data_IF_965577860103
#
_entry.id   IF_965577860103
#
_cell.length_a   1.000
_cell.length_b   1.000
_cell.length_c   1.000
_cell.angle_alpha   90.00
_cell.angle_beta   90.00
_cell.angle_gamma   90.00
#
_symmetry.space_group_name_H-M   'P 1'
#
loop_
_entity.id
_entity.type
_entity.pdbx_description
1 polymer ?
#
# COMPACT_ATOMS: atom_id res chain seq x y z
N UNK A 1 -71.42 23.76 -26.79
CA UNK A 1 -72.34 22.91 -25.96
C UNK A 1 -72.54 21.41 -26.45
N UNK A 2 -72.72 20.73 -25.60
CA UNK A 2 -72.58 19.09 -25.58
C UNK A 2 -71.08 18.20 -25.93
N UNK A 3 -71.22 17.71 -24.69
CA UNK A 3 -69.61 16.08 -24.96
C UNK A 3 -70.43 14.94 -25.81
N UNK A 4 -69.72 14.05 -25.93
CA UNK A 4 -69.58 12.50 -25.11
C UNK A 4 -67.97 12.06 -25.62
N UNK A 5 -68.02 11.21 -24.74
CA UNK A 5 -66.92 10.15 -24.53
C UNK A 5 -66.55 9.39 -25.71
N UNK A 6 -65.52 8.60 -26.12
CA UNK A 6 -65.25 7.56 -26.06
C UNK A 6 -63.96 7.18 -25.37
N UNK A 7 -63.86 5.84 -24.75
CA UNK A 7 -62.55 5.03 -24.48
C UNK A 7 -61.49 4.68 -25.27
N UNK A 8 -60.61 4.59 -25.19
CA UNK A 8 -59.38 3.80 -25.43
C UNK A 8 -58.19 3.93 -23.96
N UNK A 9 -57.66 2.74 -23.83
CA UNK A 9 -56.44 2.75 -22.73
C UNK A 9 -55.87 2.12 -23.42
N UNK A 10 -54.25 1.65 -23.56
CA UNK A 10 -53.21 1.18 -23.56
C UNK A 10 -52.07 1.82 -23.64
N UNK A 11 -51.69 1.06 -22.67
CA UNK A 11 -50.45 1.11 -21.70
C UNK A 11 -48.92 1.62 -22.27
N UNK A 12 -48.44 2.91 -21.87
CA UNK A 12 -47.27 3.34 -21.89
C UNK A 12 -45.97 2.15 -20.58
N UNK A 13 -45.66 1.14 -21.46
CA UNK A 13 -44.80 0.65 -20.53
C UNK A 13 -43.01 1.72 -20.44
N UNK A 14 -43.32 2.36 -19.91
CA UNK A 14 -42.01 3.25 -19.48
C UNK A 14 -41.50 2.26 -18.02
N UNK A 15 -40.32 1.33 -18.44
CA UNK A 15 -39.34 0.49 -17.88
C UNK A 15 -38.05 1.67 -17.35
N UNK A 16 -38.46 1.51 -15.58
CA UNK A 16 -37.39 2.72 -15.59
C UNK A 16 -36.41 2.50 -14.85
N UNK A 17 -35.19 3.01 -15.89
CA UNK A 17 -33.59 2.61 -15.82
C UNK A 17 -33.59 3.16 -13.70
N UNK A 18 -33.23 2.06 -12.93
CA UNK A 18 -33.09 1.90 -11.37
C UNK A 18 -31.30 2.13 -11.79
N UNK A 19 -30.76 3.23 -11.28
CA UNK A 19 -29.70 3.55 -10.75
C UNK A 19 -28.97 3.08 -9.30
N UNK A 20 -29.28 2.27 -8.69
CA UNK A 20 -28.77 1.58 -8.10
C UNK A 20 -27.52 0.66 -7.75
N UNK A 21 -26.26 1.26 -8.88
CA UNK A 21 -25.53 0.05 -8.04
C UNK A 21 -25.01 0.82 -6.93
N UNK A 22 -25.38 0.49 -5.61
CA UNK A 22 -24.66 0.09 -4.39
C UNK A 22 -23.70 -0.71 -4.68
N UNK A 23 -22.36 0.02 -4.63
CA UNK A 23 -21.34 -0.78 -4.49
C UNK A 23 -21.39 -0.68 -3.14
N UNK A 24 -21.50 -1.38 -2.13
CA UNK A 24 -21.67 -2.13 -0.95
C UNK A 24 -19.92 -1.82 -0.92
N UNK A 25 -19.50 -1.04 0.16
CA UNK A 25 -18.17 -0.60 0.59
C UNK A 25 -17.86 -2.25 1.19
N UNK A 26 -17.21 -3.05 0.62
CA UNK A 26 -16.65 -4.17 1.34
C UNK A 26 -16.39 -4.12 3.06
N UNK A 27 -16.83 -4.89 3.71
CA UNK A 27 -16.55 -4.37 5.15
C UNK A 27 -15.33 -4.76 5.25
N UNK A 28 -14.72 -3.72 6.05
CA UNK A 28 -13.01 -4.51 6.10
C UNK A 28 -12.62 -5.12 7.13
N UNK A 29 -12.22 -6.43 6.89
CA UNK A 29 -12.22 -7.49 7.40
C UNK A 29 -10.48 -7.43 7.73
N UNK A 30 -10.34 -7.20 9.31
CA UNK A 30 -9.06 -6.83 9.70
C UNK A 30 -9.12 -5.80 10.92
N UNK A 31 -7.43 -5.98 11.63
CA UNK A 31 -7.40 -4.87 12.44
C UNK A 31 -7.23 -3.55 11.36
N UNK A 32 -7.70 -2.72 12.15
CA UNK A 32 -7.20 -1.52 11.47
C UNK A 32 -5.69 -1.13 11.94
N UNK A 33 -5.15 -0.59 10.33
CA UNK A 33 -3.99 -0.49 10.89
C UNK A 33 -3.68 1.06 10.76
N UNK A 34 -3.13 1.74 12.06
CA UNK A 34 -3.21 3.24 11.94
C UNK A 34 -2.18 3.59 11.34
N UNK A 35 -2.28 5.14 11.22
CA UNK A 35 -1.38 5.93 10.25
C UNK A 35 0.38 5.28 11.61
N UNK A 36 1.09 5.50 10.64
CA UNK A 36 3.13 4.74 11.43
C UNK A 36 2.56 6.51 11.88
N UNK A 37 2.44 7.22 13.13
CA UNK A 37 2.99 8.44 14.20
C UNK A 37 4.11 8.46 13.62
N UNK A 38 4.74 9.86 14.56
CA UNK A 38 5.91 10.21 14.61
C UNK A 38 6.99 9.18 15.24
N UNK A 39 6.16 8.31 15.98
CA UNK A 39 6.93 7.66 17.50
C UNK A 39 7.99 8.72 17.94
N UNK A 40 9.02 8.00 18.61
CA UNK A 40 9.28 6.44 19.10
C UNK A 40 8.01 6.13 19.81
N UNK A 41 7.68 4.85 19.86
CA UNK A 41 6.75 4.05 20.72
C UNK A 41 7.28 3.37 21.73
N UNK A 42 6.82 2.81 22.73
CA UNK A 42 7.36 1.72 24.04
C UNK A 42 6.40 0.75 23.60
N UNK A 43 6.79 -0.53 23.57
CA UNK A 43 6.10 -1.92 23.42
C UNK A 43 6.44 -2.71 24.36
N UNK A 44 5.77 -3.64 24.89
CA UNK A 44 5.73 -4.61 25.79
C UNK A 44 5.23 -5.54 24.92
N UNK A 45 6.08 -6.75 24.50
CA UNK A 45 6.45 -7.90 23.86
C UNK A 45 6.10 -9.13 25.07
N UNK A 46 5.83 -10.23 24.33
CA UNK A 46 6.11 -11.86 25.67
C UNK A 46 7.60 -11.71 25.51
N UNK A 47 8.12 -11.35 24.81
CA UNK A 47 9.57 -12.01 25.25
C UNK A 47 10.67 -10.83 25.93
N UNK A 48 10.16 -9.43 25.74
CA UNK A 48 10.74 -8.14 26.10
C UNK A 48 10.11 -7.00 26.50
N UNK A 49 10.07 -6.70 27.48
CA UNK A 49 9.36 -5.33 28.20
C UNK A 49 10.18 -3.81 27.66
N UNK A 50 9.36 -2.85 27.34
CA UNK A 50 9.99 -1.59 27.38
C UNK A 50 10.85 -1.19 26.03
N UNK A 51 10.51 -1.85 24.92
CA UNK A 51 10.89 -2.28 23.56
C UNK A 51 11.02 -0.94 23.05
N UNK A 52 11.80 0.25 22.66
CA UNK A 52 11.35 1.60 21.91
C UNK A 52 11.54 1.39 20.59
N UNK A 53 10.60 1.32 20.19
CA UNK A 53 10.16 1.50 18.53
C UNK A 53 10.56 2.94 17.63
N UNK A 54 11.43 3.75 17.01
CA UNK A 54 11.52 4.68 16.20
C UNK A 54 11.64 4.52 14.65
N UNK A 55 10.95 5.33 13.68
CA UNK A 55 11.09 5.23 12.64
C UNK A 55 12.60 5.84 11.78
N UNK A 56 13.17 5.12 11.19
CA UNK A 56 14.40 5.24 10.73
C UNK A 56 14.20 6.20 9.59
N UNK A 57 13.09 5.44 8.36
CA UNK A 57 13.23 6.20 7.15
C UNK A 57 11.40 5.74 6.62
N UNK A 58 11.15 6.60 5.68
CA UNK A 58 9.97 6.40 5.38
C UNK A 58 9.81 6.37 3.16
N UNK A 59 8.54 6.24 2.99
CA UNK A 59 8.54 5.88 1.61
C UNK A 59 9.23 4.99 0.98
N UNK A 60 9.89 3.72 1.42
CA UNK A 60 10.15 2.54 1.22
C UNK A 60 8.71 1.80 0.46
N UNK A 61 8.69 1.19 -0.58
CA UNK A 61 7.64 0.30 -1.51
C UNK A 61 8.45 -0.93 -0.68
N UNK A 62 7.28 -1.92 0.02
CA UNK A 62 8.18 -3.31 -0.20
C UNK A 62 9.81 -3.76 0.35
N UNK A 63 10.16 -3.31 0.95
CA UNK A 63 11.39 -3.56 1.41
C UNK A 63 11.51 -4.84 1.81
N UNK A 64 12.79 -5.41 1.87
CA UNK A 64 13.17 -6.92 1.95
C UNK A 64 14.13 -6.98 2.70
N UNK A 65 15.63 -6.35 2.21
CA UNK A 65 16.79 -7.03 2.37
C UNK A 65 17.44 -5.48 3.17
N UNK A 66 18.32 -5.79 4.12
CA UNK A 66 18.91 -4.42 4.52
C UNK A 66 20.57 -4.46 4.76
N UNK A 67 21.38 -3.95 4.76
CA UNK A 67 22.82 -4.01 4.63
C UNK A 67 23.27 -2.88 4.84
N UNK A 68 24.54 -2.52 6.36
CA UNK A 68 24.69 -1.88 6.53
C UNK A 68 26.21 -1.47 5.64
N UNK A 69 26.73 -0.15 5.39
CA UNK A 69 27.83 0.28 5.06
C UNK A 69 28.40 0.70 5.43
N UNK A 70 29.86 0.48 5.79
CA UNK A 70 31.29 0.89 6.25
C UNK A 70 30.83 2.34 7.02
N UNK A 71 30.22 3.17 6.21
CA UNK A 71 30.65 4.52 6.49
C UNK A 71 28.76 5.13 7.88
N UNK A 72 28.34 4.18 8.12
CA UNK A 72 26.91 3.94 8.45
C UNK A 72 25.53 4.31 7.46
N UNK A 73 26.05 4.11 6.27
CA UNK A 73 24.49 4.10 4.80
C UNK A 73 24.15 2.65 5.06
N UNK A 74 22.60 2.70 5.00
CA UNK A 74 21.92 1.51 4.69
C UNK A 74 21.71 1.33 3.31
N UNK A 75 22.33 0.36 2.76
CA UNK A 75 21.48 -0.30 1.57
C UNK A 75 19.72 -0.77 1.35
N UNK A 76 18.84 -0.66 0.74
CA UNK A 76 17.63 -1.12 0.92
C UNK A 76 17.27 -1.72 -0.03
N UNK A 77 17.10 -3.03 -0.47
CA UNK A 77 16.22 -3.66 -1.58
C UNK A 77 14.72 -3.45 -1.48
N UNK A 78 13.88 -3.33 -2.58
CA UNK A 78 12.75 -2.72 -2.62
C UNK A 78 12.15 -3.98 -4.00
N UNK A 79 11.25 -4.91 -3.42
CA UNK A 79 10.70 -6.16 -4.11
C UNK A 79 10.30 -5.03 -5.57
N UNK A 80 9.98 -4.13 -5.81
CA UNK A 80 9.74 -3.66 -7.21
C UNK A 80 10.90 -3.86 -7.73
N UNK A 81 11.74 -4.38 -7.79
CA UNK A 81 13.43 -4.30 -8.55
C UNK A 81 13.96 -3.00 -8.02
N UNK A 82 14.25 -2.19 -6.80
CA UNK A 82 15.26 -1.11 -6.74
C UNK A 82 16.13 -1.21 -5.75
N UNK A 83 16.67 -0.58 -6.01
CA UNK A 83 17.96 -0.92 -4.81
C UNK A 83 17.96 0.56 -4.83
N UNK A 84 17.57 1.28 -2.64
CA UNK A 84 17.60 2.05 -2.40
C UNK A 84 19.08 2.49 -1.36
N UNK A 85 19.38 3.94 -1.23
CA UNK A 85 20.30 3.89 -0.13
C UNK A 85 19.72 5.14 0.86
N UNK A 86 20.08 4.76 2.25
CA UNK A 86 19.48 5.57 3.60
C UNK A 86 20.80 6.03 3.94
N UNK A 87 21.07 8.15 3.66
CA UNK A 87 22.12 8.08 4.49
C UNK A 87 21.51 8.86 5.78
N UNK A 88 22.09 8.86 6.61
CA UNK A 88 21.89 9.49 7.99
C UNK A 88 20.10 9.50 8.40
N UNK A 89 19.35 8.24 7.94
CA UNK A 89 17.93 8.57 8.29
C UNK A 89 17.00 8.81 7.05
N UNK A 90 17.60 9.58 6.09
CA UNK A 90 16.93 9.89 4.84
C UNK A 90 16.97 9.08 3.69
N UNK A 91 15.99 8.51 3.64
CA UNK A 91 15.87 7.81 2.03
C UNK A 91 16.38 8.99 0.41
N UNK A 92 17.71 8.59 -0.07
CA UNK A 92 18.17 9.53 -1.32
C UNK A 92 16.69 8.98 -2.30
N UNK A 93 16.33 10.47 -2.91
CA UNK A 93 15.47 9.97 -3.99
C UNK A 93 15.43 9.33 -4.97
N UNK A 94 16.79 9.45 -5.35
CA UNK A 94 17.05 8.87 -6.18
C UNK A 94 17.67 6.60 -6.54
N UNK A 95 17.26 6.12 -7.40
CA UNK A 95 17.73 4.68 -6.93
C UNK A 95 18.66 4.36 -7.61
N UNK A 96 19.13 3.48 -6.68
CA UNK A 96 20.76 3.03 -7.19
C UNK A 96 20.33 1.70 -9.02
N UNK A 97 20.85 2.48 -9.99
CA UNK A 97 21.13 2.17 -10.86
C UNK A 97 22.07 0.29 -11.52
N UNK A 98 21.87 -0.10 -12.35
CA UNK A 98 22.54 -1.00 -12.25
C UNK A 98 22.40 -2.67 -11.84
N UNK A 99 21.15 -2.62 -10.84
CA UNK A 99 20.50 -3.82 -10.67
C UNK A 99 19.98 -4.59 -11.77
N UNK A 100 20.03 -6.27 -11.44
CA UNK A 100 19.37 -7.01 -12.57
C UNK A 100 17.66 -6.55 -12.29
N UNK A 101 17.81 -7.12 -13.89
CA UNK A 101 15.87 -7.61 -14.11
C UNK A 101 15.30 -8.62 -12.91
N UNK A 102 14.37 -8.37 -11.99
CA UNK A 102 13.61 -9.49 -11.19
C UNK A 102 12.45 -9.64 -11.95
N UNK A 103 11.52 -10.69 -11.48
CA UNK A 103 10.82 -10.86 -11.58
C UNK A 103 9.56 -10.56 -10.35
N UNK A 104 8.98 -9.78 -10.52
CA UNK A 104 7.99 -9.42 -8.99
C UNK A 104 6.74 -9.66 -8.95
N UNK A 105 5.77 -10.94 -9.37
CA UNK A 105 4.72 -11.68 -8.87
C UNK A 105 4.95 -12.58 -7.89
N UNK A 106 4.00 -12.51 -6.74
CA UNK A 106 4.03 -13.51 -5.91
C UNK A 106 4.62 -13.12 -4.83
N UNK A 107 5.80 -14.14 -4.23
CA UNK A 107 6.91 -13.62 -3.50
C UNK A 107 8.10 -13.43 -3.85
N UNK A 108 8.03 -12.96 -5.69
CA UNK A 108 9.02 -12.74 -6.14
C UNK A 108 9.56 -10.91 -5.51
N UNK A 109 10.67 -10.93 -6.22
CA UNK A 109 11.12 -9.49 -6.58
C UNK A 109 12.75 -9.40 -6.21
N UNK A 110 13.45 -8.06 -5.75
CA UNK A 110 14.72 -7.81 -5.89
C UNK A 110 14.91 -8.72 -4.32
N UNK A 111 15.41 -9.27 -4.05
CA UNK A 111 15.50 -10.27 -2.50
C UNK A 111 16.97 -9.69 -1.92
N UNK A 112 17.89 -10.52 -1.42
CA UNK A 112 18.79 -10.23 -0.72
C UNK A 112 19.58 -9.05 -0.94
N UNK A 113 20.89 -8.44 -0.22
CA UNK A 113 21.99 -7.74 -0.46
C UNK A 113 22.97 -8.12 0.65
N UNK A 114 24.35 -8.01 -0.12
CA UNK A 114 25.18 -8.88 1.17
C UNK A 114 26.59 -7.51 0.61
N UNK A 115 27.39 -7.02 1.24
CA UNK A 115 28.48 -6.59 0.59
C UNK A 115 29.43 -7.85 0.87
N UNK A 116 30.20 -7.20 0.06
CA UNK A 116 31.61 -8.26 0.02
C UNK A 116 32.22 -8.29 0.92
N UNK A 117 32.92 -9.51 1.71
CA UNK A 117 33.95 -9.49 2.70
C UNK A 117 35.16 -8.14 2.48
#
# INVERSE_FOLDING_TARGET
MSFRFSLLVAAVFLFSISPDSHAQEQPAIGVPVPPLGEGPWVFDTAEQHKIRVSVVTKELSHPWAIAFLPNSDMLVTERPGRLRIVRNGVLDPHVISGVPTVRTDGNGGLMDVALHP
#
